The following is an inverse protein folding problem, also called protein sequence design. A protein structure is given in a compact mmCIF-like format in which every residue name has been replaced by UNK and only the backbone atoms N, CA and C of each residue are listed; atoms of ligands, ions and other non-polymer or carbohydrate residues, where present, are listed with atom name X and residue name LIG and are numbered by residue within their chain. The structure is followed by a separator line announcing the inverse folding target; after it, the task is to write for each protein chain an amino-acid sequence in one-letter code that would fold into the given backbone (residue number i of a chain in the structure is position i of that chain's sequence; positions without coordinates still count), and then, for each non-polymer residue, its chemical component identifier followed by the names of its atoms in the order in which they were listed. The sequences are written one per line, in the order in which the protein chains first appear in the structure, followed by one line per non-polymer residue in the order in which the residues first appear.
data_IF_863053433255
#
_entry.id   IF_863053433255
#
_cell.length_a   1.000
_cell.length_b   1.000
_cell.length_c   1.000
_cell.angle_alpha   90.00
_cell.angle_beta   90.00
_cell.angle_gamma   90.00
#
_symmetry.space_group_name_H-M   'P 1'
#
loop_
_entity.id
_entity.type
_entity.pdbx_description
1 polymer ?
#
# COMPACT_ATOMS: atom_id res chain seq x y z
N UNK A 1 -8.85 -22.36 20.36
CA UNK A 1 -8.69 -23.53 19.01
C UNK A 1 -8.14 -22.75 18.12
N UNK A 2 -6.70 -23.37 17.87
CA UNK A 2 -5.69 -22.80 16.73
C UNK A 2 -5.75 -23.51 15.83
N UNK A 3 -6.12 -23.32 14.30
CA UNK A 3 -6.24 -24.18 13.22
C UNK A 3 -5.02 -23.41 12.91
N UNK A 4 -3.91 -24.27 12.02
CA UNK A 4 -2.76 -23.91 11.75
C UNK A 4 -2.98 -23.29 9.81
N UNK A 5 -2.12 -22.48 9.80
CA UNK A 5 -2.07 -21.85 8.64
C UNK A 5 -1.22 -22.97 7.41
N UNK A 6 -2.14 -23.05 6.82
CA UNK A 6 -2.23 -23.95 5.41
C UNK A 6 -0.66 -23.30 4.35
N UNK A 7 0.13 -23.86 4.55
CA UNK A 7 1.44 -23.56 3.73
C UNK A 7 1.19 -24.17 2.17
N UNK A 8 1.24 -23.54 1.44
CA UNK A 8 1.13 -23.47 -0.09
C UNK A 8 1.85 -24.83 -0.81
N UNK A 9 3.14 -25.27 -0.03
CA UNK A 9 3.83 -25.98 -0.06
C UNK A 9 3.48 -27.22 0.38
N UNK A 10 2.68 -27.02 1.45
CA UNK A 10 1.74 -28.50 2.28
C UNK A 10 0.74 -29.26 1.41
N UNK A 11 0.24 -28.64 -0.02
CA UNK A 11 -1.04 -28.95 -0.65
C UNK A 11 -0.65 -30.10 -2.07
N UNK A 12 0.96 -29.56 -2.06
CA UNK A 12 1.47 -29.99 -3.45
C UNK A 12 2.80 -31.21 -3.12
N UNK A 13 2.92 -31.65 -1.58
CA UNK A 13 4.17 -32.36 -1.44
C UNK A 13 5.54 -32.41 -1.72
N UNK A 14 5.77 -31.11 -2.02
CA UNK A 14 6.77 -31.40 -2.65
C UNK A 14 8.24 -30.48 -1.09
N UNK A 15 8.88 -31.93 -1.22
CA UNK A 15 10.07 -31.53 -0.18
C UNK A 15 11.22 -31.09 -1.08
N UNK A 16 11.89 -30.56 -0.55
CA UNK A 16 14.11 -30.20 -1.10
C UNK A 16 14.50 -30.44 -1.56
N UNK A 17 15.03 -31.22 -2.86
CA UNK A 17 16.24 -31.15 -2.81
C UNK A 17 16.34 -30.53 -4.39
N UNK A 18 17.35 -29.89 -4.12
CA UNK A 18 17.73 -29.29 -5.73
C UNK A 18 19.52 -29.11 -5.30
N UNK A 19 20.47 -29.91 -5.60
CA UNK A 19 21.29 -29.60 -6.30
C UNK A 19 21.88 -29.91 -7.65
N UNK A 20 22.45 -28.69 -8.37
CA UNK A 20 23.14 -28.63 -9.28
C UNK A 20 22.20 -29.06 -10.65
N UNK A 21 21.54 -28.03 -11.64
CA UNK A 21 21.01 -28.27 -12.97
C UNK A 21 21.96 -27.21 -13.53
N UNK A 22 22.04 -27.94 -14.71
CA UNK A 22 23.41 -26.98 -16.14
C UNK A 22 22.64 -26.74 -16.84
N UNK A 23 20.97 -26.93 -17.07
CA UNK A 23 20.13 -26.64 -18.04
C UNK A 23 19.38 -24.84 -18.00
N UNK A 24 19.71 -24.31 -16.73
CA UNK A 24 19.53 -23.01 -16.58
C UNK A 24 19.77 -22.10 -17.90
N UNK A 25 21.11 -22.60 -18.65
CA UNK A 25 21.23 -21.44 -19.83
C UNK A 25 20.19 -21.30 -20.76
N UNK A 26 19.02 -22.62 -21.18
CA UNK A 26 18.14 -22.74 -22.21
C UNK A 26 17.01 -22.18 -21.86
N UNK A 27 16.87 -22.03 -20.82
CA UNK A 27 15.70 -21.01 -19.97
C UNK A 27 15.72 -19.74 -20.41
N UNK A 28 16.49 -19.00 -20.35
CA UNK A 28 16.73 -17.45 -20.80
C UNK A 28 16.65 -17.03 -22.06
N UNK A 29 16.99 -17.98 -23.27
CA UNK A 29 16.88 -17.73 -24.54
C UNK A 29 15.29 -18.05 -25.33
N UNK A 30 14.22 -18.96 -24.02
CA UNK A 30 12.74 -19.15 -24.19
C UNK A 30 12.09 -17.28 -24.19
N UNK A 31 12.02 -16.77 -23.09
CA UNK A 31 11.71 -15.63 -22.75
C UNK A 31 11.94 -14.36 -23.63
N UNK A 32 13.04 -14.36 -24.84
CA UNK A 32 13.88 -13.29 -24.92
C UNK A 32 12.93 -13.62 -26.64
N UNK A 33 12.27 -14.64 -27.20
CA UNK A 33 12.27 -14.85 -28.26
C UNK A 33 10.70 -14.39 -28.33
N UNK A 34 9.78 -14.74 -26.90
CA UNK A 34 8.36 -15.11 -26.81
C UNK A 34 7.82 -13.26 -27.00
N UNK A 35 9.05 -11.96 -26.73
CA UNK A 35 8.14 -10.82 -26.23
C UNK A 35 8.04 -9.73 -27.58
N UNK A 36 7.79 -10.03 -28.45
CA UNK A 36 7.06 -9.41 -29.41
C UNK A 36 6.28 -10.07 -30.52
N UNK A 37 4.91 -10.74 -30.02
CA UNK A 37 4.03 -11.27 -31.10
C UNK A 37 2.62 -10.80 -30.60
N UNK A 38 1.87 -9.89 -30.38
CA UNK A 38 0.68 -9.86 -30.58
C UNK A 38 -0.15 -10.19 -31.89
N UNK A 39 -0.49 -11.18 -31.81
CA UNK A 39 -1.43 -11.66 -32.17
C UNK A 39 -1.82 -12.96 -32.31
N UNK A 40 -3.10 -13.45 -32.58
CA UNK A 40 -4.08 -14.94 -32.37
C UNK A 40 -3.34 -15.85 -33.02
N UNK A 41 -2.22 -15.31 -33.49
CA UNK A 41 -1.14 -16.38 -34.55
C UNK A 41 -0.40 -17.14 -33.15
N UNK A 42 0.23 -16.78 -32.08
CA UNK A 42 0.63 -17.00 -30.98
C UNK A 42 0.47 -18.56 -30.38
N UNK A 43 -0.80 -19.06 -30.30
CA UNK A 43 -1.33 -19.83 -29.85
C UNK A 43 -1.31 -21.15 -30.75
N UNK A 44 -0.81 -20.93 -31.38
CA UNK A 44 -0.87 -22.42 -32.67
C UNK A 44 0.47 -22.71 -32.81
N UNK A 45 1.29 -21.66 -32.85
CA UNK A 45 3.04 -21.71 -32.47
C UNK A 45 3.35 -22.34 -31.45
N UNK A 46 2.44 -22.15 -30.14
CA UNK A 46 3.05 -22.92 -28.55
C UNK A 46 2.39 -24.40 -29.09
N UNK A 47 1.17 -24.66 -29.35
CA UNK A 47 0.57 -25.38 -29.46
C UNK A 47 1.70 -26.53 -30.16
N UNK A 48 1.79 -26.08 -31.86
CA UNK A 48 2.80 -26.88 -32.54
C UNK A 48 4.03 -26.95 -31.73
N UNK A 49 4.54 -25.78 -31.24
CA UNK A 49 6.07 -26.45 -30.43
C UNK A 49 5.78 -27.29 -29.59
N UNK A 50 4.95 -27.33 -28.36
CA UNK A 50 4.42 -28.06 -27.35
C UNK A 50 4.48 -29.85 -28.31
N UNK A 51 3.63 -29.94 -29.36
CA UNK A 51 3.55 -31.07 -29.76
C UNK A 51 4.53 -31.54 -30.66
N UNK A 52 5.57 -30.63 -31.16
CA UNK A 52 6.92 -30.73 -31.60
C UNK A 52 8.19 -31.30 -30.13
N UNK A 53 8.15 -30.50 -29.02
CA UNK A 53 7.87 -31.24 -27.81
C UNK A 53 8.06 -32.62 -27.20
N UNK A 54 6.44 -32.60 -27.09
CA UNK A 54 6.12 -34.14 -27.16
C UNK A 54 6.17 -35.47 -27.95
N UNK A 55 6.80 -34.76 -29.39
CA UNK A 55 6.45 -35.74 -30.62
C UNK A 55 8.36 -36.36 -30.65
N UNK A 56 9.42 -35.49 -30.41
CA UNK A 56 10.69 -35.62 -30.10
C UNK A 56 11.41 -35.32 -28.81
N UNK A 57 11.49 -36.77 -27.93
CA UNK A 57 11.87 -37.61 -27.23
C UNK A 57 11.55 -38.37 -26.21
N UNK A 58 11.25 -38.85 -26.66
CA UNK A 58 11.06 -40.23 -25.89
C UNK A 58 12.07 -41.30 -25.60
N UNK A 59 13.11 -41.06 -24.37
CA UNK A 59 13.98 -41.92 -23.96
C UNK A 59 14.82 -41.17 -23.48
N UNK A 60 14.86 -41.40 -22.06
CA UNK A 60 15.52 -41.00 -20.80
C UNK A 60 15.40 -39.22 -20.15
N UNK A 61 14.33 -38.80 -19.84
CA UNK A 61 13.59 -37.86 -19.05
C UNK A 61 12.78 -38.48 -17.51
N UNK A 62 13.41 -38.33 -16.57
CA UNK A 62 12.38 -38.60 -15.23
C UNK A 62 11.07 -38.17 -15.44
N UNK A 63 10.15 -39.69 -15.86
CA UNK A 63 8.85 -38.50 -15.82
C UNK A 63 7.74 -38.05 -15.22
N UNK A 64 8.52 -37.63 -13.98
CA UNK A 64 8.43 -36.86 -12.96
C UNK A 64 8.32 -35.60 -13.11
N UNK A 65 9.60 -34.96 -14.05
CA UNK A 65 10.19 -33.97 -14.04
C UNK A 65 9.36 -33.49 -14.92
N UNK A 66 9.11 -34.38 -16.24
CA UNK A 66 8.10 -33.89 -17.30
C UNK A 66 6.91 -34.03 -16.76
N UNK A 67 5.91 -34.46 -16.12
CA UNK A 67 4.77 -34.13 -15.70
C UNK A 67 4.79 -33.17 -14.87
N UNK A 68 5.81 -32.36 -13.85
CA UNK A 68 5.68 -31.61 -13.39
C UNK A 68 5.68 -30.15 -13.97
N UNK A 69 6.58 -30.74 -15.03
CA UNK A 69 6.45 -28.96 -16.17
C UNK A 69 5.57 -28.89 -17.17
N UNK A 70 4.93 -30.18 -17.38
CA UNK A 70 3.15 -30.06 -18.20
C UNK A 70 2.28 -29.33 -16.91
N UNK A 71 2.71 -29.74 -15.60
CA UNK A 71 1.08 -29.42 -14.68
C UNK A 71 1.18 -27.55 -15.01
N UNK A 72 2.97 -27.65 -14.20
CA UNK A 72 3.17 -25.78 -14.11
C UNK A 72 2.92 -25.16 -15.70
N UNK A 73 3.00 -25.37 -16.95
CA UNK A 73 2.55 -24.71 -18.06
C UNK A 73 0.99 -24.89 -18.02
N UNK A 74 0.24 -25.95 -17.65
CA UNK A 74 -1.36 -26.23 -17.57
C UNK A 74 -1.74 -25.32 -16.46
N UNK A 75 -0.92 -25.09 -15.29
CA UNK A 75 -1.67 -24.20 -14.20
C UNK A 75 -1.21 -22.33 -14.86
N UNK A 76 -0.29 -22.29 -15.52
CA UNK A 76 0.01 -21.19 -16.01
C UNK A 76 -0.92 -20.57 -17.15
N UNK A 77 -1.22 -21.75 -18.09
CA UNK A 77 -1.55 -21.38 -19.25
C UNK A 77 -3.56 -21.46 -18.80
N UNK A 78 -3.69 -22.06 -17.92
CA UNK A 78 -5.17 -22.05 -17.32
C UNK A 78 -5.21 -20.67 -16.59
N UNK A 79 -4.15 -20.15 -15.90
CA UNK A 79 -4.45 -18.74 -15.25
C UNK A 79 -4.24 -17.79 -16.17
N UNK A 80 -3.23 -17.55 -17.01
CA UNK A 80 -3.55 -17.15 -18.56
C UNK A 80 -4.72 -16.61 -19.31
N UNK A 81 -5.19 -17.68 -19.42
CA UNK A 81 -6.56 -17.66 -20.41
C UNK A 81 -7.41 -17.43 -19.15
N UNK A 82 -7.35 -17.70 -17.56
CA UNK A 82 -8.57 -16.98 -16.49
C UNK A 82 -8.39 -15.56 -17.05
N UNK A 83 -6.93 -15.06 -17.23
CA UNK A 83 -6.87 -13.32 -16.84
C UNK A 83 -7.42 -13.06 -18.16
N UNK A 84 -7.42 -14.14 -19.25
CA UNK A 84 -7.85 -13.26 -20.75
C UNK A 84 -9.47 -13.59 -21.05
N UNK A 85 -10.32 -13.92 -19.81
CA UNK A 85 -11.79 -14.46 -20.16
C UNK A 85 -12.66 -12.78 -20.15
N UNK A 86 -12.90 -12.55 -21.50
CA UNK A 86 -13.97 -11.45 -22.19
C UNK A 86 -15.16 -11.15 -21.35
N UNK A 87 -15.28 -11.39 -20.29
CA UNK A 87 -16.37 -11.32 -19.21
C UNK A 87 -16.49 -9.89 -18.39
N UNK A 88 -15.02 -9.47 -18.26
CA UNK A 88 -14.48 -7.70 -18.46
C UNK A 88 -14.90 -7.31 -19.78
N UNK A 89 -15.90 -6.80 -19.93
CA UNK A 89 -16.12 -5.74 -21.12
C UNK A 89 -15.35 -4.61 -19.67
N UNK A 90 -14.72 -4.01 -20.94
CA UNK A 90 -13.60 -2.42 -20.61
C UNK A 90 -14.48 -1.69 -20.61
N UNK A 91 -15.43 -1.42 -19.54
CA UNK A 91 -16.13 -0.75 -18.57
C UNK A 91 -15.42 0.42 -18.69
N UNK A 92 -15.66 1.38 -20.33
CA UNK A 92 -15.09 2.59 -20.69
C UNK A 92 -13.54 3.16 -19.47
N UNK A 93 -12.65 2.94 -20.27
CA UNK A 93 -11.30 3.42 -20.33
C UNK A 93 -11.26 4.67 -19.71
N UNK A 94 -12.34 5.80 -20.10
CA UNK A 94 -12.34 7.06 -20.10
C UNK A 94 -12.87 6.91 -18.45
N UNK A 95 -13.62 6.41 -18.11
CA UNK A 95 -14.47 6.32 -16.74
C UNK A 95 -13.50 6.26 -15.78
N UNK A 96 -12.20 5.31 -16.15
CA UNK A 96 -11.36 5.22 -14.78
C UNK A 96 -10.77 5.70 -14.74
N UNK A 97 -10.30 7.15 -15.67
CA UNK A 97 -9.94 8.70 -15.09
C UNK A 97 -10.54 9.43 -14.37
N UNK A 98 -12.02 9.19 -13.46
CA UNK A 98 -12.57 9.24 -12.38
C UNK A 98 -12.61 8.84 -11.14
N UNK A 99 -12.08 7.16 -11.34
CA UNK A 99 -11.43 6.54 -10.37
C UNK A 99 -9.96 7.12 -9.67
N UNK A 100 -9.53 7.50 -9.92
CA UNK A 100 -8.82 8.35 -9.43
C UNK A 100 -8.60 9.41 -7.91
N UNK A 101 -7.54 8.95 -7.40
CA UNK A 101 -7.44 9.94 -6.38
C UNK A 101 -7.44 11.23 -7.09
N UNK A 102 -7.38 12.48 -6.42
CA UNK A 102 -7.09 13.55 -6.27
C UNK A 102 -5.79 14.05 -7.17
N UNK A 103 -5.82 15.37 -7.86
CA UNK A 103 -4.42 15.62 -8.99
C UNK A 103 -3.54 16.41 -7.38
N UNK A 104 -2.43 15.50 -8.00
CA UNK A 104 -1.29 15.88 -6.54
C UNK A 104 -0.96 17.57 -6.99
N UNK A 105 -0.47 18.09 -5.42
CA UNK A 105 0.07 19.42 -5.87
C UNK A 105 1.45 19.55 -5.91
N UNK A 106 1.97 20.15 -7.14
CA UNK A 106 3.32 19.97 -7.51
C UNK A 106 4.82 21.12 -6.96
N UNK A 107 4.85 21.99 -6.09
CA UNK A 107 4.93 22.97 -4.88
C UNK A 107 4.66 22.83 -3.67
N UNK A 108 5.59 23.29 -2.71
CA UNK A 108 5.21 23.53 -1.40
C UNK A 108 4.33 24.90 -1.42
N UNK A 109 4.32 25.75 -2.08
CA UNK A 109 3.37 26.65 -2.36
C UNK A 109 2.02 26.75 -2.46
N UNK A 110 1.52 25.35 -3.28
CA UNK A 110 0.09 25.26 -3.11
C UNK A 110 -0.49 24.55 -2.32
N UNK A 111 0.53 23.69 -1.39
CA UNK A 111 0.26 23.14 -0.08
C UNK A 111 0.23 24.23 1.21
N UNK A 112 1.16 25.03 1.22
CA UNK A 112 0.98 26.20 2.64
C UNK A 112 1.85 27.27 1.84
N UNK A 113 1.35 28.90 1.62
CA UNK A 113 2.43 29.50 1.29
C UNK A 113 3.78 30.17 2.21
N UNK A 114 2.67 29.52 3.32
CA UNK A 114 4.21 29.94 4.61
C UNK A 114 4.64 29.19 5.25
N UNK A 115 4.99 27.78 4.55
CA UNK A 115 6.02 26.47 4.72
C UNK A 115 6.92 27.23 5.39
N UNK A 116 7.61 26.45 6.27
CA UNK A 116 9.24 26.86 7.02
C UNK A 116 9.70 25.95 5.74
N UNK A 117 11.39 25.94 6.17
CA UNK A 117 12.53 24.90 5.62
C UNK A 117 12.87 24.52 6.76
N UNK A 118 12.63 23.50 6.54
CA UNK A 118 13.62 22.20 8.02
C UNK A 118 14.82 21.32 7.14
N UNK A 119 16.45 21.23 8.07
CA UNK A 119 17.15 20.85 7.43
C UNK A 119 16.87 18.67 8.35
N UNK A 120 16.55 18.00 7.23
CA UNK A 120 16.61 16.41 7.91
C UNK A 120 17.48 15.96 7.94
N UNK A 121 17.94 14.94 7.98
CA UNK A 121 19.28 13.85 7.82
C UNK A 121 19.05 12.17 7.18
N UNK A 122 19.45 12.14 6.58
CA UNK A 122 19.60 10.79 5.71
C UNK A 122 19.19 9.41 6.70
N UNK A 123 18.20 8.67 6.74
CA UNK A 123 18.39 7.35 7.41
C UNK A 123 19.55 6.30 6.71
N UNK A 124 19.38 5.54 7.46
CA UNK A 124 20.93 4.37 6.85
C UNK A 124 19.83 3.18 6.69
N UNK A 125 18.64 2.76 7.55
CA UNK A 125 18.31 1.19 7.32
C UNK A 125 16.78 1.68 6.73
N UNK A 126 16.45 2.60 6.24
CA UNK A 126 15.08 3.16 5.51
C UNK A 126 14.82 1.37 3.89
N UNK A 127 13.17 0.96 4.16
CA UNK A 127 13.61 0.05 3.64
C UNK A 127 11.84 0.09 3.06
N UNK A 128 11.58 -0.12 1.74
CA UNK A 128 9.91 -0.39 1.23
C UNK A 128 9.56 -1.17 2.29
N UNK A 129 8.44 -0.80 2.75
CA UNK A 129 7.22 -1.87 2.89
C UNK A 129 5.91 -2.34 2.14
N UNK A 130 5.68 -1.52 1.11
CA UNK A 130 4.59 -1.51 0.18
C UNK A 130 4.79 0.16 -0.46
N UNK A 131 4.09 -0.41 -1.63
CA UNK A 131 3.84 0.68 -2.25
C UNK A 131 2.98 0.34 -3.85
N UNK A 132 1.85 1.94 -4.32
CA UNK A 132 1.15 2.09 -5.20
C UNK A 132 1.95 2.69 -6.32
N UNK A 133 2.42 1.59 -7.10
CA UNK A 133 3.37 1.85 -8.41
C UNK A 133 2.52 2.49 -9.46
N UNK A 134 1.45 2.57 -9.49
CA UNK A 134 0.78 2.71 -10.76
C UNK A 134 -0.05 3.96 -10.00
N UNK A 135 -0.03 4.41 -8.97
CA UNK A 135 -0.30 6.22 -8.36
C UNK A 135 1.13 6.71 -8.99
N UNK A 136 2.24 6.30 -8.04
CA UNK A 136 3.56 6.72 -8.53
C UNK A 136 3.82 7.35 -10.20
N UNK A 137 3.74 6.48 -10.96
CA UNK A 137 3.92 6.31 -12.31
C UNK A 137 2.73 7.12 -13.32
N UNK A 138 1.58 7.44 -12.50
CA UNK A 138 0.90 8.52 -12.69
C UNK A 138 0.91 9.98 -12.71
N UNK A 139 1.12 10.24 -11.24
CA UNK A 139 1.68 11.44 -10.71
C UNK A 139 3.07 11.68 -11.29
N UNK A 140 4.09 11.08 -11.23
CA UNK A 140 5.52 11.42 -11.72
C UNK A 140 5.34 10.96 -13.26
N UNK A 141 4.96 11.02 -14.17
CA UNK A 141 5.38 10.85 -15.67
C UNK A 141 6.70 10.33 -16.04
N UNK A 142 7.90 10.86 -15.43
CA UNK A 142 8.70 10.51 -15.71
C UNK A 142 8.93 9.15 -15.16
N UNK A 143 8.38 8.25 -14.09
CA UNK A 143 8.66 7.13 -13.94
C UNK A 143 7.49 5.71 -14.27
N UNK A 144 7.38 6.22 -14.97
CA UNK A 144 6.51 5.60 -15.91
C UNK A 144 7.36 4.38 -16.74
N UNK A 145 8.52 4.69 -17.33
CA UNK A 145 9.70 3.59 -17.65
C UNK A 145 10.19 2.68 -16.91
N UNK A 146 10.59 3.06 -15.46
CA UNK A 146 11.09 2.80 -14.44
C UNK A 146 10.65 1.54 -13.57
N UNK A 147 11.45 0.58 -13.90
CA UNK A 147 11.11 -0.83 -12.57
C UNK A 147 10.78 -0.66 -11.68
N UNK A 148 10.11 -1.47 -10.57
CA UNK A 148 9.32 -1.57 -9.81
C UNK A 148 10.72 -1.27 -8.53
N UNK A 149 11.84 -1.76 -8.50
CA UNK A 149 12.83 -1.89 -7.69
C UNK A 149 13.69 -0.44 -8.16
N UNK A 150 14.03 0.23 -9.37
CA UNK A 150 14.45 1.61 -9.16
C UNK A 150 13.45 2.92 -8.46
N UNK A 151 12.33 2.20 -8.70
CA UNK A 151 11.19 3.72 -8.17
C UNK A 151 11.54 3.42 -6.45
N UNK A 152 11.40 2.07 -6.20
CA UNK A 152 12.15 1.70 -4.54
C UNK A 152 13.64 2.40 -4.16
N UNK A 153 14.22 2.43 -4.86
CA UNK A 153 14.81 2.73 -4.57
C UNK A 153 15.42 4.34 -4.58
N UNK A 154 14.08 4.84 -5.24
CA UNK A 154 14.20 6.09 -5.80
C UNK A 154 13.22 7.21 -4.47
N UNK A 155 12.60 6.58 -4.02
CA UNK A 155 11.67 6.58 -2.76
C UNK A 155 12.29 6.62 -1.73
N UNK A 156 13.28 5.49 -1.47
CA UNK A 156 13.97 6.01 -0.57
C UNK A 156 15.34 6.88 -0.19
N UNK A 157 15.78 7.04 -1.77
CA UNK A 157 16.97 8.32 -2.11
C UNK A 157 15.83 9.28 -1.84
N UNK A 158 14.91 9.72 -1.50
CA UNK A 158 14.21 11.32 -1.69
C UNK A 158 13.21 11.06 -0.56
N UNK A 159 12.72 10.76 0.27
CA UNK A 159 12.10 10.57 1.46
C UNK A 159 12.96 9.86 2.75
N UNK A 160 13.71 9.16 2.31
CA UNK A 160 14.41 7.87 3.45
C UNK A 160 15.02 9.05 4.70
N UNK A 161 14.48 9.68 5.23
CA UNK A 161 15.07 11.06 5.84
C UNK A 161 14.02 11.50 7.13
N UNK A 162 14.78 11.87 8.04
CA UNK A 162 13.98 12.45 9.43
C UNK A 162 14.66 13.64 10.03
N UNK A 163 13.50 14.36 10.86
CA UNK A 163 13.92 15.92 11.35
C UNK A 163 15.67 15.47 12.38
N UNK A 164 15.97 16.47 12.74
CA UNK A 164 16.94 16.39 12.93
C UNK A 164 16.89 16.29 14.67
N UNK A 165 15.83 17.22 15.30
CA UNK A 165 15.42 16.95 16.31
C UNK A 165 14.74 16.12 17.04
N UNK A 166 14.21 15.14 15.99
CA UNK A 166 14.08 13.62 16.29
C UNK A 166 15.16 12.68 16.79
N UNK A 167 16.23 12.92 15.92
CA UNK A 167 17.65 11.82 16.10
C UNK A 167 18.37 12.18 17.81
N UNK A 168 18.19 13.24 18.26
CA UNK A 168 19.02 14.31 19.53
C UNK A 168 17.99 13.40 20.65
N UNK A 169 17.57 12.63 20.81
CA UNK A 169 16.54 12.03 21.67
C UNK A 169 16.33 10.64 21.52
N UNK A 170 15.42 10.05 22.61
CA UNK A 170 15.25 8.45 23.24
C UNK A 170 13.81 7.93 23.34
N UNK A 171 13.17 9.58 23.68
CA UNK A 171 12.19 9.27 24.70
C UNK A 171 10.81 8.98 24.22
N UNK A 172 10.94 8.91 22.70
CA UNK A 172 9.62 8.96 21.93
C UNK A 172 9.95 7.48 20.61
N UNK A 173 11.45 7.19 20.76
CA UNK A 173 11.73 6.27 19.90
C UNK A 173 12.74 5.88 20.56
N UNK A 174 13.62 4.52 19.41
CA UNK A 174 15.20 4.26 19.73
C UNK A 174 15.81 5.22 19.10
N UNK A 175 17.09 4.66 19.46
CA UNK A 175 18.33 5.63 18.77
C UNK A 175 18.40 5.32 17.35
N UNK A 176 18.21 6.71 16.36
CA UNK A 176 17.99 6.58 14.85
C UNK A 176 19.23 6.42 14.44
N UNK A 177 19.54 5.86 13.66
CA UNK A 177 20.98 5.45 12.52
C UNK A 177 20.30 5.94 11.66
N UNK A 178 21.62 6.79 11.37
CA UNK A 178 21.26 7.87 10.44
C UNK A 178 23.24 7.93 9.47
N UNK A 179 23.06 8.55 8.49
CA UNK A 179 24.56 8.65 7.41
C UNK A 179 25.16 10.01 7.70
N UNK A 180 24.75 11.07 8.10
CA UNK A 180 25.08 12.08 8.43
C UNK A 180 24.84 13.18 7.18
N UNK A 181 24.09 13.07 6.42
CA UNK A 181 23.83 13.54 5.03
C UNK A 181 22.77 14.14 5.42
N UNK A 182 22.60 15.39 4.52
CA UNK A 182 21.41 16.27 4.93
C UNK A 182 20.80 17.00 3.86
N UNK A 183 19.38 17.17 3.68
CA UNK A 183 18.76 17.81 2.80
C UNK A 183 17.87 18.68 3.76
N UNK A 184 17.08 19.74 2.89
CA UNK A 184 15.64 20.23 3.51
C UNK A 184 14.44 20.01 2.99
N UNK A 185 13.93 19.80 3.95
CA UNK A 185 12.39 19.40 3.31
C UNK A 185 11.69 21.00 3.48
N UNK A 186 10.31 20.36 3.75
CA UNK A 186 9.12 21.73 3.84
C UNK A 186 8.19 21.35 5.18
N UNK A 187 8.20 21.95 6.17
CA UNK A 187 7.16 21.96 7.46
C UNK A 187 5.97 23.21 6.94
N UNK A 188 4.66 22.84 6.65
CA UNK A 188 3.44 23.09 6.56
C UNK A 188 2.93 23.89 7.94
N UNK A 189 2.25 24.88 8.34
CA UNK A 189 1.69 24.94 9.47
C UNK A 189 0.66 24.06 9.77
N UNK A 190 1.08 23.87 10.85
CA UNK A 190 0.33 23.02 12.00
C UNK A 190 0.45 21.37 11.77
N UNK A 191 1.81 21.00 10.91
CA UNK A 191 2.63 19.44 10.58
C UNK A 191 3.21 19.23 12.25
N UNK A 192 2.60 18.69 12.55
CA UNK A 192 3.18 18.10 13.64
C UNK A 192 4.27 17.01 13.80
N UNK A 193 4.10 16.46 12.81
CA UNK A 193 4.70 14.89 12.11
C UNK A 193 4.90 14.46 11.13
N UNK A 194 4.57 15.81 10.01
CA UNK A 194 4.90 15.15 8.83
C UNK A 194 6.15 16.44 8.34
N UNK A 195 6.25 16.24 6.87
CA UNK A 195 7.17 16.99 6.10
C UNK A 195 6.61 16.38 4.77
N UNK A 196 6.95 17.97 3.88
CA UNK A 196 7.11 17.90 2.52
C UNK A 196 7.98 17.70 1.78
N UNK A 197 8.47 17.07 0.92
CA UNK A 197 9.80 16.65 0.77
C UNK A 197 9.75 16.98 -1.26
N UNK A 198 10.40 17.68 -1.64
CA UNK A 198 10.78 18.32 -2.97
C UNK A 198 11.21 16.87 -3.67
N UNK A 199 10.20 16.45 -4.95
CA UNK A 199 11.27 15.08 -5.27
C UNK A 199 11.04 15.71 -6.55
N UNK A 200 12.49 14.90 -6.87
CA UNK A 200 13.91 15.30 -8.10
C UNK A 200 13.77 13.74 -9.25
N UNK A 201 13.67 14.51 -10.12
CA UNK A 201 14.12 13.53 -11.26
C UNK A 201 15.31 13.12 -11.38
N UNK A 202 15.79 11.59 -11.25
CA UNK A 202 16.79 10.99 -11.16
C UNK A 202 17.72 10.84 -11.89
N UNK A 203 17.78 11.60 -13.53
CA UNK A 203 18.70 12.15 -14.61
C UNK A 203 18.70 13.09 -14.09
N UNK A 204 17.94 13.92 -13.95
CA UNK A 204 17.94 15.42 -14.58
C UNK A 204 18.26 16.45 -13.22
N UNK A 205 18.20 15.63 -12.16
CA UNK A 205 17.86 16.37 -10.44
C UNK A 205 16.91 17.68 -10.76
N UNK A 206 15.95 17.98 -11.68
CA UNK A 206 15.42 18.88 -11.45
C UNK A 206 14.32 18.56 -10.21
N UNK A 207 13.37 19.07 -10.07
CA UNK A 207 11.95 18.99 -9.50
C UNK A 207 10.95 18.40 -10.31
N UNK A 208 10.32 17.06 -9.92
CA UNK A 208 9.20 16.59 -10.49
C UNK A 208 7.70 16.60 -9.91
N UNK A 209 7.75 17.74 -8.45
CA UNK A 209 6.55 17.20 -7.54
C UNK A 209 6.91 17.83 -6.00
N UNK A 210 6.11 16.85 -5.31
CA UNK A 210 6.39 16.94 -4.01
C UNK A 210 5.65 15.65 -3.36
N UNK A 211 6.05 15.25 -2.32
CA UNK A 211 5.63 14.18 -1.25
C UNK A 211 5.11 14.34 0.25
N UNK A 212 3.95 14.03 0.74
CA UNK A 212 3.95 14.36 2.15
C UNK A 212 4.48 13.03 2.87
N UNK A 213 5.35 13.37 3.58
CA UNK A 213 5.48 11.83 4.66
C UNK A 213 5.08 12.36 5.89
N UNK A 214 4.22 11.31 6.57
CA UNK A 214 3.81 11.61 8.08
C UNK A 214 4.74 10.27 8.74
N UNK A 215 4.87 10.63 10.29
CA UNK A 215 6.46 9.73 10.65
C UNK A 215 7.60 10.04 10.90
N UNK A 216 7.97 11.09 10.28
CA UNK A 216 9.57 11.99 9.87
C UNK A 216 9.82 12.70 11.11
N UNK A 217 9.34 13.16 12.42
CA UNK A 217 9.74 13.86 13.06
C UNK A 217 8.98 15.08 13.30
N UNK A 218 8.86 15.55 14.78
CA UNK A 218 8.72 16.69 15.27
C UNK A 218 9.60 17.64 15.53
N UNK A 219 9.92 19.05 15.87
CA UNK A 219 10.76 19.95 16.25
C UNK A 219 10.48 20.01 17.56
N UNK A 220 9.80 19.22 18.27
CA UNK A 220 9.84 19.61 20.14
C UNK A 220 9.30 17.83 20.14
N UNK A 221 10.21 16.57 20.21
CA UNK A 221 9.69 15.43 20.08
C UNK A 221 9.79 14.95 21.95
N UNK A 222 7.83 14.42 21.94
CA UNK A 222 8.36 13.69 23.70
C UNK A 222 6.66 13.32 23.42
N UNK A 223 6.54 12.52 24.68
CA UNK A 223 5.12 11.73 25.01
C UNK A 223 4.10 12.57 24.91
N UNK A 224 3.66 12.71 23.66
CA UNK A 224 2.39 13.28 23.27
C UNK A 224 2.14 12.89 21.95
N UNK A 225 0.41 13.11 22.30
CA UNK A 225 -0.15 12.52 21.11
C UNK A 225 0.48 12.60 19.25
N UNK A 226 0.26 13.11 18.69
CA UNK A 226 1.10 14.12 17.20
C UNK A 226 2.48 14.81 17.65
N UNK A 227 2.59 14.88 19.06
CA UNK A 227 3.66 15.90 18.85
C UNK A 227 5.16 15.02 19.58
N UNK A 228 4.45 13.49 19.28
CA UNK A 228 5.92 12.61 19.38
C UNK A 228 7.05 13.02 18.25
N UNK A 229 6.32 13.09 16.89
CA UNK A 229 6.77 12.78 15.73
C UNK A 229 6.84 11.79 14.83
N UNK A 230 6.40 11.27 15.53
CA UNK A 230 6.16 9.53 14.86
C UNK A 230 5.17 8.71 14.72
N UNK A 231 5.22 7.94 13.78
CA UNK A 231 3.91 7.06 13.59
C UNK A 231 4.65 5.36 13.46
N UNK A 232 3.59 4.64 14.35
CA UNK A 232 3.93 2.96 14.36
C UNK A 232 3.61 2.57 12.74
N UNK A 233 4.35 1.50 12.44
CA UNK A 233 4.75 0.51 11.16
C UNK A 233 3.37 0.51 11.17
N UNK A 234 2.67 -0.40 12.04
CA UNK A 234 1.34 -0.97 11.63
C UNK A 234 0.06 0.10 11.63
N UNK A 235 0.11 1.87 12.24
CA UNK A 235 -0.81 2.39 11.88
C UNK A 235 -0.52 2.79 10.77
N UNK A 236 0.76 3.12 10.02
CA UNK A 236 0.78 3.43 8.43
C UNK A 236 0.39 2.27 7.32
N UNK A 237 0.44 1.30 7.85
CA UNK A 237 -0.08 -0.12 6.78
C UNK A 237 -0.86 -0.31 6.53
N UNK A 238 -2.12 0.37 7.80
CA UNK A 238 -3.00 0.07 8.06
C UNK A 238 -3.89 1.88 7.40
N UNK A 239 -3.45 2.76 7.65
CA UNK A 239 -3.75 3.61 7.27
C UNK A 239 -3.76 3.78 5.32
N UNK A 240 -2.69 3.14 4.76
CA UNK A 240 -2.32 2.77 3.03
C UNK A 240 -3.51 1.83 2.92
N UNK A 241 -4.04 1.00 3.59
CA UNK A 241 -4.99 0.20 2.99
C UNK A 241 -6.04 0.49 3.32
N UNK A 242 -6.74 1.59 4.46
CA UNK A 242 -7.99 2.26 4.95
C UNK A 242 -7.98 2.93 3.75
N UNK A 243 -6.95 3.93 3.06
CA UNK A 243 -7.43 4.70 2.23
C UNK A 243 -7.74 4.48 0.43
N UNK A 244 -6.90 3.15 0.23
CA UNK A 244 -7.33 2.45 -0.81
C UNK A 244 -8.57 2.08 -0.75
N UNK A 245 -9.10 1.40 0.36
CA UNK A 245 -10.49 0.96 0.36
C UNK A 245 -11.62 1.79 0.68
N UNK A 246 -11.33 2.78 0.95
CA UNK A 246 -12.41 4.56 1.02
C UNK A 246 -11.98 4.80 -0.20
N UNK A 247 -10.80 4.55 -1.17
CA UNK A 247 -11.49 4.92 -2.77
C UNK A 247 -12.26 3.90 -3.35
N UNK A 248 -12.14 2.71 -3.09
CA UNK A 248 -14.04 1.89 -3.42
C UNK A 248 -14.76 2.53 -2.81
N UNK A 249 -15.28 2.44 -1.79
CA UNK A 249 -16.26 2.80 -1.01
C UNK A 249 -16.54 4.26 -1.96
N UNK A 250 -16.26 5.51 -1.81
CA UNK A 250 -16.01 6.77 -2.34
C UNK A 250 -17.26 6.33 -4.37
N UNK A 251 -16.15 5.39 -4.85
CA UNK A 251 -16.40 5.67 -6.25
C UNK A 251 -17.77 4.25 -6.43
N UNK A 252 -18.35 3.71 -5.53
CA UNK A 252 -19.63 2.97 -5.56
C UNK A 252 -20.79 3.97 -5.01
N UNK A 253 -20.17 4.91 -4.21
CA UNK A 253 -21.23 5.73 -2.93
C UNK A 253 -21.53 7.09 -4.39
N UNK A 254 -21.09 7.25 -5.16
CA UNK A 254 -21.54 8.34 -6.41
C UNK A 254 -21.18 9.44 -5.54
N UNK A 255 -20.03 9.61 -4.40
CA UNK A 255 -20.20 11.14 -3.60
C UNK A 255 -18.66 11.37 -4.95
N UNK A 256 -18.74 12.49 -4.65
CA UNK A 256 -18.00 13.66 -6.02
C UNK A 256 -16.57 13.83 -5.24
N UNK A 257 -15.93 13.38 -3.82
CA UNK A 257 -15.17 13.45 -2.75
C UNK A 257 -14.29 12.13 -3.27
N UNK A 258 -13.02 12.68 -3.33
CA UNK A 258 -11.79 11.53 -3.56
C UNK A 258 -10.61 11.45 -2.45
N UNK A 259 -10.11 10.24 -2.61
CA UNK A 259 -9.00 10.55 -1.27
C UNK A 259 -8.24 11.16 -1.83
N UNK A 260 -7.25 11.60 -0.88
CA UNK A 260 -5.35 11.80 -0.81
C UNK A 260 -5.04 10.73 -1.11
N UNK A 261 -4.24 11.08 -2.03
CA UNK A 261 -3.75 9.06 -2.49
C UNK A 261 -2.37 8.70 -1.34
N UNK A 262 -2.49 7.25 -1.35
CA UNK A 262 -0.83 7.01 -0.47
C UNK A 262 -0.41 6.47 -1.60
N UNK A 263 1.48 6.76 -1.63
CA UNK A 263 2.19 6.56 -2.43
C UNK A 263 2.88 5.29 -1.87
N UNK A 264 3.26 4.92 -0.54
CA UNK A 264 3.76 3.91 -0.34
C UNK A 264 3.89 4.13 1.59
N UNK A 265 4.25 3.00 1.85
CA UNK A 265 4.66 2.66 3.69
C UNK A 265 6.32 2.39 3.42
N UNK A 266 7.28 3.39 4.32
CA UNK A 266 8.84 2.60 4.70
C UNK A 266 8.53 2.68 6.14
N UNK A 267 9.58 1.73 6.08
CA UNK A 267 10.23 1.10 7.68
C UNK A 267 11.56 1.99 7.52
N UNK A 268 11.96 3.27 8.37
CA UNK A 268 12.92 3.96 8.91
C UNK A 268 14.00 3.14 9.47
N UNK A 269 13.82 1.73 9.69
CA UNK A 269 14.73 1.36 10.57
C UNK A 269 14.89 1.94 12.22
N UNK A 270 13.86 2.36 12.95
CA UNK A 270 13.35 2.43 14.48
C UNK A 270 12.90 2.15 14.97
N UNK A 271 12.53 2.15 16.49
CA UNK A 271 11.03 2.06 16.80
C UNK A 271 10.64 2.92 17.66
N UNK A 272 9.56 3.33 17.40
CA UNK A 272 8.44 4.19 18.26
C UNK A 272 8.64 3.58 20.03
N UNK A 273 8.90 4.48 21.02
CA UNK A 273 8.80 4.15 22.43
C UNK A 273 7.73 4.68 23.44
N UNK A 274 7.09 4.17 23.51
CA UNK A 274 5.70 4.34 24.60
C UNK A 274 5.94 4.45 25.44
N UNK A 275 4.84 5.44 26.35
CA UNK A 275 5.17 6.02 27.46
C UNK A 275 5.25 4.99 28.87
N UNK A 276 5.13 3.44 28.61
CA UNK A 276 4.87 2.65 29.54
C UNK A 276 6.28 1.59 29.18
N UNK A 277 7.28 2.44 28.33
CA UNK A 277 8.55 1.93 27.97
C UNK A 277 8.14 0.20 26.62
N UNK A 278 7.05 0.25 26.11
CA UNK A 278 7.25 -0.61 25.16
C UNK A 278 7.32 0.32 23.36
N UNK A 279 7.84 -1.22 23.32
CA UNK A 279 8.29 -0.27 21.81
C UNK A 279 7.42 -0.40 20.53
N UNK A 280 6.93 -0.19 19.57
CA UNK A 280 6.33 -0.75 18.20
C UNK A 280 7.87 -0.23 17.01
N UNK A 281 7.35 -0.77 16.22
CA UNK A 281 8.49 -0.15 14.83
C UNK A 281 7.83 0.71 14.06
N UNK A 282 8.74 1.85 13.82
CA UNK A 282 8.31 3.13 13.30
C UNK A 282 7.45 2.61 11.79
N UNK A 283 7.12 3.73 11.36
CA UNK A 283 6.68 3.72 9.89
C UNK A 283 6.91 4.92 9.75
N UNK A 284 7.05 5.40 8.02
CA UNK A 284 6.80 6.60 7.27
C UNK A 284 5.69 6.16 6.27
N UNK A 285 4.30 7.41 6.21
CA UNK A 285 3.53 6.76 5.48
C UNK A 285 3.50 8.24 4.41
N UNK A 286 4.09 7.69 3.25
CA UNK A 286 4.36 8.85 2.32
C UNK A 286 2.60 9.00 0.95
N UNK A 287 2.57 9.95 0.85
CA UNK A 287 1.05 10.40 0.30
C UNK A 287 0.91 11.67 -0.72
N UNK A 288 0.06 12.04 -1.51
CA UNK A 288 0.53 12.79 -1.92
C UNK A 288 -0.07 14.27 -1.46
N UNK A 289 0.99 15.44 -1.95
CA UNK A 289 0.79 16.76 -1.33
C UNK A 289 -0.11 16.94 -0.88
N UNK A 290 -1.32 17.78 -0.38
CA UNK A 290 -2.62 18.24 -0.23
C UNK A 290 -2.41 19.98 0.68
N UNK A 291 -3.53 20.75 0.45
CA UNK A 291 -3.65 21.54 1.34
C UNK A 291 -4.41 21.20 2.14
N UNK A 292 -4.69 22.33 3.24
CA UNK A 292 -5.31 21.94 4.61
C UNK A 292 -5.73 23.44 5.14
N UNK A 293 -7.18 23.66 5.38
CA UNK A 293 -7.07 25.05 5.82
C UNK A 293 -7.01 25.06 7.24
N UNK A 294 -5.82 25.64 7.35
CA UNK A 294 -5.00 26.18 8.49
C UNK A 294 -6.04 26.48 10.27
N UNK A 295 -5.09 25.97 10.93
CA UNK A 295 -5.93 26.00 11.83
C UNK A 295 -7.05 25.22 12.53
N UNK A 296 -7.83 24.61 11.51
CA UNK A 296 -9.18 24.21 11.88
C UNK A 296 -9.12 22.49 12.08
N UNK A 297 -8.44 22.17 12.92
CA UNK A 297 -7.86 20.76 12.47
C UNK A 297 -7.79 19.93 10.93
N UNK A 298 -8.16 20.51 10.21
CA UNK A 298 -8.49 20.31 8.79
C UNK A 298 -10.09 19.41 8.61
N UNK A 299 -10.59 19.73 9.28
CA UNK A 299 -11.92 19.19 9.18
C UNK A 299 -13.24 19.77 8.35
N UNK A 300 -13.55 18.63 7.47
CA UNK A 300 -14.35 19.10 6.04
C UNK A 300 -15.75 20.28 6.90
N UNK A 301 -16.42 20.84 6.42
CA UNK A 301 -17.74 21.39 7.09
C UNK A 301 -18.71 20.28 7.27
N UNK A 302 -19.06 21.09 8.58
CA UNK A 302 -20.16 20.15 9.69
C UNK A 302 -21.22 19.41 8.32
N UNK A 303 -21.70 19.88 7.74
CA UNK A 303 -22.94 19.44 6.79
C UNK A 303 -22.36 18.10 5.66
N UNK A 304 -21.19 18.26 5.00
CA UNK A 304 -20.60 17.53 3.92
C UNK A 304 -19.85 16.73 5.16
N UNK A 305 -19.10 16.66 6.21
CA UNK A 305 -18.71 15.74 7.17
C UNK A 305 -20.34 14.24 7.42
N UNK A 306 -21.21 15.21 7.76
CA UNK A 306 -22.71 14.53 8.40
C UNK A 306 -22.89 13.57 6.98
N UNK A 307 -22.93 14.43 5.63
CA UNK A 307 -23.35 13.45 4.63
C UNK A 307 -22.34 12.56 4.30
N UNK A 308 -21.22 12.47 4.18
CA UNK A 308 -20.33 11.60 4.33
C UNK A 308 -20.20 10.25 4.99
N UNK A 309 -20.55 10.55 6.14
CA UNK A 309 -20.77 9.90 7.24
C UNK A 309 -21.64 8.95 7.32
N UNK A 310 -22.99 9.47 6.62
CA UNK A 310 -24.22 8.77 6.37
C UNK A 310 -24.07 7.67 5.62
N UNK A 311 -23.23 8.60 4.39
CA UNK A 311 -22.68 7.29 3.46
C UNK A 311 -21.83 6.61 3.97
N UNK A 312 -20.99 6.29 4.72
CA UNK A 312 -20.05 5.25 5.16
C UNK A 312 -20.61 4.42 6.23
N UNK A 313 -21.53 4.73 6.62
CA UNK A 313 -22.45 4.36 7.68
C UNK A 313 -23.22 2.78 7.00
N UNK A 314 -23.61 3.20 5.27
CA UNK A 314 -24.13 2.23 4.87
C UNK A 314 -23.26 1.49 4.36
N UNK A 315 -22.09 1.38 3.77
CA UNK A 315 -20.83 0.42 3.66
C UNK A 315 -20.61 -0.56 5.05
N UNK A 316 -20.64 0.02 6.13
CA UNK A 316 -20.34 -0.13 7.48
C UNK A 316 -19.13 0.24 7.88
N UNK A 317 -18.72 1.63 7.82
CA UNK A 317 -17.81 1.92 7.82
C UNK A 317 -17.75 3.61 8.71
N UNK A 318 -17.50 3.71 10.11
CA UNK A 318 -17.59 4.82 10.82
C UNK A 318 -16.35 5.33 10.69
N UNK A 319 -16.21 6.63 10.35
CA UNK A 319 -14.84 7.78 10.25
C UNK A 319 -14.60 7.66 11.81
N UNK A 320 -15.81 7.79 12.85
CA UNK A 320 -15.66 8.22 14.19
C UNK A 320 -15.23 9.73 13.83
N UNK A 321 -16.04 10.54 13.61
CA UNK A 321 -16.31 12.29 13.53
C UNK A 321 -14.84 12.71 12.44
N UNK A 322 -13.86 11.80 12.32
CA UNK A 322 -12.55 11.86 11.50
C UNK A 322 -12.64 12.10 10.41
N UNK A 323 -13.44 13.25 9.52
CA UNK A 323 -13.23 13.48 8.41
C UNK A 323 -12.97 14.57 7.91
N UNK A 324 -11.33 14.62 7.61
CA UNK A 324 -10.27 15.67 7.24
C UNK A 324 -10.50 15.79 5.73
N UNK A 325 -10.07 16.76 5.31
CA UNK A 325 -10.29 17.06 4.02
C UNK A 325 -9.51 18.55 3.07
N UNK A 326 -9.36 18.52 1.92
CA UNK A 326 -8.40 19.88 1.17
C UNK A 326 -9.35 21.24 1.63
N UNK A 327 -8.64 21.84 1.16
CA UNK A 327 -9.18 23.69 1.26
C UNK A 327 -10.43 23.36 0.04
N UNK A 328 -10.71 22.87 -0.93
CA UNK A 328 -11.64 22.89 -2.07
C UNK A 328 -12.33 21.93 -1.40
N UNK A 329 -12.39 21.28 -0.84
CA UNK A 329 -13.39 20.05 -0.59
C UNK A 329 -13.83 19.32 -0.86
N UNK A 330 -12.63 18.59 -2.07
CA UNK A 330 -12.57 17.56 -2.84
C UNK A 330 -12.18 16.24 -2.51
N UNK A 331 -10.66 16.70 -1.70
CA UNK A 331 -10.17 15.55 -1.31
C UNK A 331 -10.39 15.17 0.08
N UNK A 332 -10.48 13.76 0.40
CA UNK A 332 -10.54 13.28 1.77
C UNK A 332 -9.30 12.10 2.34
N UNK A 333 -8.63 12.98 3.76
CA UNK A 333 -7.38 12.21 4.08
C UNK A 333 -7.50 11.89 5.42
N UNK A 334 -6.49 10.97 6.08
CA UNK A 334 -6.44 10.92 7.69
C UNK A 334 -7.23 10.06 7.61
N UNK A 335 -6.89 8.64 7.26
CA UNK A 335 -8.10 7.58 7.72
C UNK A 335 -7.48 6.56 8.40
N UNK A 336 -6.69 6.96 9.67
CA UNK A 336 -6.03 6.13 10.52
C UNK A 336 -6.87 5.44 11.73
N UNK A 337 -7.99 6.36 12.03
CA UNK A 337 -8.89 6.74 12.68
C UNK A 337 -10.55 5.69 11.95
N UNK A 338 -10.21 5.57 10.82
CA UNK A 338 -11.81 4.75 10.58
C UNK A 338 -11.85 3.04 11.58
N UNK A 339 -13.10 3.45 11.43
CA UNK A 339 -13.23 2.03 12.09
C UNK A 339 -14.53 1.00 11.35
N UNK A 340 -14.45 -0.10 11.10
CA UNK A 340 -14.69 -1.11 10.57
C UNK A 340 -16.14 -1.98 11.00
N UNK A 341 -17.07 -1.54 11.01
CA UNK A 341 -18.45 -2.18 11.67
C UNK A 341 -19.42 -2.49 11.04
N UNK A 342 -20.09 -3.99 11.89
CA UNK A 342 -21.14 -4.54 11.44
C UNK A 342 -22.51 -4.54 12.07
N UNK A 343 -22.53 -3.69 13.14
CA UNK A 343 -23.86 -3.40 13.73
C UNK A 343 -24.40 -1.89 13.62
N UNK A 344 -23.79 -1.06 12.80
CA UNK A 344 -24.62 0.04 12.11
C UNK A 344 -26.36 0.21 11.73
N UNK A 345 -27.30 0.87 12.37
CA UNK A 345 -28.53 0.60 11.66
C UNK A 345 -28.59 0.87 10.90
N UNK A 346 -27.67 1.84 9.81
CA UNK A 346 -27.96 2.34 9.03
C UNK A 346 -27.25 1.49 7.78
N UNK A 347 -26.43 0.16 7.92
CA UNK A 347 -25.83 -0.54 7.06
C UNK A 347 -26.80 -1.02 5.95
N UNK A 348 -26.48 -1.30 4.85
CA UNK A 348 -27.14 -1.75 3.68
C UNK A 348 -26.14 -2.68 3.07
N UNK A 349 -26.94 -4.04 3.74
CA UNK A 349 -26.57 -5.21 3.26
C UNK A 349 -25.59 -5.79 2.16
N UNK A 350 -26.15 -4.83 0.93
CA UNK A 350 -25.83 -5.16 -0.37
C UNK A 350 -24.33 -4.42 -0.40
N UNK A 351 -24.30 -2.81 0.18
CA UNK A 351 -22.95 -2.48 0.19
C UNK A 351 -21.80 -2.71 1.10
N UNK A 352 -22.24 -3.49 2.32
CA UNK A 352 -21.99 -3.43 3.39
C UNK A 352 -20.25 -4.10 3.16
N UNK A 353 -19.52 -3.62 3.59
CA UNK A 353 -18.19 -4.20 3.49
C UNK A 353 -18.13 -5.94 4.30
N UNK A 354 -17.21 -6.75 3.63
CA UNK A 354 -17.54 -8.40 4.06
C UNK A 354 -16.67 -8.42 5.59
N UNK A 355 -17.41 -7.79 6.74
CA UNK A 355 -16.61 -8.02 7.70
C UNK A 355 -16.76 -8.86 8.94
N UNK A 356 -16.62 -10.04 8.08
CA UNK A 356 -16.55 -11.89 8.97
C UNK A 356 -15.49 -11.72 8.79
N UNK A 357 -13.97 -11.02 8.35
CA UNK A 357 -12.89 -10.95 8.63
C UNK A 357 -12.45 -9.71 9.25
N UNK A 358 -12.92 -8.57 8.75
CA UNK A 358 -12.48 -7.23 9.49
C UNK A 358 -13.40 -6.24 10.74
N UNK A 359 -14.17 -6.98 11.56
CA UNK A 359 -14.51 -6.16 12.61
C UNK A 359 -13.71 -6.07 13.81
N UNK A 360 -14.87 -5.49 14.92
CA UNK A 360 -13.87 -5.17 16.10
C UNK A 360 -14.11 -6.16 16.91
N UNK A 361 -13.36 -6.18 17.85
CA UNK A 361 -13.68 -7.29 19.08
C UNK A 361 -14.95 -6.52 19.90
N UNK A 362 -16.33 -6.89 19.63
CA UNK A 362 -17.56 -6.81 20.32
C UNK A 362 -17.19 -7.15 21.98
N UNK A 363 -16.40 -8.24 22.27
CA UNK A 363 -16.56 -8.32 23.70
C UNK A 363 -15.61 -7.02 24.97
N UNK A 364 -15.33 -6.39 23.66
CA UNK A 364 -14.64 -4.96 24.87
C UNK A 364 -15.22 -3.71 24.50
N UNK A 365 -15.93 -3.65 26.09
CA UNK A 365 -16.79 -1.78 26.15
C UNK A 365 -16.03 -0.78 25.98
N UNK A 366 -16.23 -0.01 24.99
CA UNK A 366 -15.85 1.00 25.05
C UNK A 366 -15.75 1.87 26.14
N UNK A 367 -14.31 2.86 26.57
CA UNK A 367 -14.09 3.81 27.46
C UNK A 367 -14.99 5.08 27.25
N UNK A 368 -15.85 5.22 28.07
CA UNK A 368 -16.64 6.43 28.32
C UNK A 368 -15.61 8.10 27.57
N UNK A 369 -15.74 7.78 26.59
CA UNK A 369 -15.58 9.74 26.38
C UNK A 369 -13.79 9.37 25.20
N UNK A 370 -13.59 8.10 24.91
CA UNK A 370 -12.63 7.63 24.22
C UNK A 370 -13.19 7.13 23.01
N UNK A 371 -13.41 8.70 22.18
CA UNK A 371 -13.78 8.32 20.61
C UNK A 371 -12.62 7.46 19.72
N UNK A 372 -11.79 7.22 20.23
CA UNK A 372 -10.60 6.50 19.46
C UNK A 372 -10.65 4.80 19.79
N UNK A 373 -11.16 4.88 21.31
CA UNK A 373 -10.94 3.74 21.10
C UNK A 373 -11.11 2.23 20.09
N UNK A 374 -12.45 2.06 19.28
CA UNK A 374 -12.70 0.97 18.75
C UNK A 374 -11.59 0.97 17.57
N UNK A 375 -10.98 2.15 17.15
CA UNK A 375 -9.99 2.14 16.10
C UNK A 375 -8.39 1.60 16.44
N UNK A 376 -8.14 1.65 17.12
CA UNK A 376 -6.62 0.92 18.48
C UNK A 376 -7.33 -0.73 18.53
N UNK A 377 -8.57 -1.16 18.31
CA UNK A 377 -9.09 -2.48 18.95
C UNK A 377 -9.69 -3.55 17.82
N UNK A 378 -9.69 -2.65 16.37
CA UNK A 378 -10.63 -3.45 15.25
C UNK A 378 -9.18 -4.60 14.51
N UNK A 379 -9.99 -5.48 14.12
CA UNK A 379 -8.86 -6.26 13.22
C UNK A 379 -8.11 -5.68 12.38
N UNK A 380 -8.45 -4.75 11.52
CA UNK A 380 -6.80 -4.49 10.97
C UNK A 380 -6.09 -3.47 10.87
N UNK A 381 -6.72 -2.99 12.69
CA UNK A 381 -5.32 -2.20 13.75
C UNK A 381 -4.30 -3.86 13.95
N UNK A 382 -4.76 -4.58 14.55
CA UNK A 382 -4.66 -5.85 15.23
C UNK A 382 -3.59 -6.54 14.44
N UNK A 383 -3.98 -6.79 12.94
CA UNK A 383 -3.50 -7.64 12.28
C UNK A 383 -2.20 -6.64 11.44
N UNK A 384 -2.21 -5.12 10.76
CA UNK A 384 -1.53 -4.52 10.47
C UNK A 384 0.10 -4.19 12.05
N UNK A 385 -0.70 -4.03 13.24
CA UNK A 385 0.06 -4.22 14.14
C UNK A 385 1.41 -5.44 14.25
N UNK A 386 0.72 -6.67 14.27
CA UNK A 386 1.51 -8.37 14.12
C UNK A 386 1.92 -8.03 12.83
N UNK A 387 1.49 -7.70 12.01
CA UNK A 387 2.61 -7.57 10.59
C UNK A 387 3.77 -6.69 10.54
N UNK A 388 3.63 -5.77 11.43
CA UNK A 388 4.65 -4.91 11.82
C UNK A 388 5.59 -5.83 12.87
N UNK A 389 5.23 -6.54 13.68
CA UNK A 389 5.98 -7.13 14.66
C UNK A 389 7.12 -8.13 13.58
N UNK A 390 6.27 -8.92 13.21
CA UNK A 390 6.76 -9.91 12.38
C UNK A 390 7.82 -9.15 11.20
N UNK A 391 7.56 -8.11 10.31
CA UNK A 391 8.47 -7.47 9.53
C UNK A 391 9.64 -7.06 9.89
N UNK A 392 9.60 -6.63 11.36
CA UNK A 392 10.79 -5.92 12.70
C UNK A 392 11.53 -7.08 12.96
N UNK A 393 10.73 -8.68 13.19
CA UNK A 393 11.70 -9.49 13.42
C UNK A 393 12.38 -10.04 12.31
N UNK A 394 11.62 -10.31 11.28
CA UNK A 394 12.31 -10.64 10.14
C UNK A 394 11.46 -11.83 9.39
N UNK A 395 10.40 -12.29 10.44
CA UNK A 395 9.94 -13.37 9.89
C UNK A 395 8.53 -13.02 8.82
N UNK A 396 8.05 -11.41 8.36
CA UNK A 396 7.65 -11.22 7.16
C UNK A 396 8.59 -10.73 6.24
N UNK A 397 8.00 -10.39 4.90
CA UNK A 397 8.92 -9.97 3.94
C UNK A 397 7.68 -9.04 3.25
N UNK A 398 8.18 -8.16 2.15
CA UNK A 398 7.37 -7.54 0.90
C UNK A 398 6.07 -7.92 0.43
N UNK A 399 6.45 -9.23 0.17
CA UNK A 399 5.40 -9.87 -0.44
C UNK A 399 4.23 -10.54 0.46
N UNK A 400 4.63 -10.46 2.13
CA UNK A 400 3.84 -10.81 3.13
C UNK A 400 2.93 -9.10 2.98
N UNK A 401 3.86 -8.54 2.66
CA UNK A 401 2.81 -6.71 3.19
C UNK A 401 1.94 -6.70 2.14
N UNK A 402 1.99 -6.91 0.70
CA UNK A 402 1.45 -7.32 -0.31
C UNK A 402 -0.42 -8.37 -0.22
N UNK A 403 0.69 -9.36 0.33
CA UNK A 403 -0.60 -10.54 0.58
C UNK A 403 -1.78 -10.14 1.91
N UNK A 404 -1.23 -8.97 2.82
CA UNK A 404 -2.00 -8.64 3.45
C UNK A 404 -2.75 -7.26 2.90
N UNK A 405 -2.20 -6.51 2.54
CA UNK A 405 -2.88 -5.37 1.45
C UNK A 405 -4.18 -6.07 0.49
N UNK A 406 -3.93 -7.21 -0.43
CA UNK A 406 -4.97 -8.18 -0.77
C UNK A 406 -5.87 -8.62 -0.02
N UNK A 407 -5.83 -9.18 0.95
CA UNK A 407 -6.31 -10.15 1.96
C UNK A 407 -7.10 -9.08 2.59
N UNK A 408 -6.87 -7.93 2.83
CA UNK A 408 -7.92 -6.92 3.37
C UNK A 408 -8.41 -6.20 1.34
N UNK A 409 -7.85 -5.58 0.53
CA UNK A 409 -9.03 -4.73 -0.47
C UNK A 409 -9.52 -6.06 -1.09
N UNK A 410 -9.54 -7.48 -1.49
CA UNK A 410 -10.03 -8.36 -2.45
C UNK A 410 -11.34 -8.27 -1.92
N UNK A 411 -11.79 -8.63 -0.81
CA UNK A 411 -12.93 -8.80 -0.32
C UNK A 411 -14.07 -7.38 -0.69
N UNK A 412 -13.46 -6.22 -0.60
CA UNK A 412 -14.33 -5.25 -0.37
C UNK A 412 -14.36 -5.11 -2.33
N UNK A 413 -13.26 -5.02 -2.92
CA UNK A 413 -13.27 -5.06 -4.46
C UNK A 413 -14.68 -6.10 -4.80
N UNK A 414 -14.32 -7.59 -4.57
CA UNK A 414 -15.38 -8.07 -4.80
C UNK A 414 -16.78 -7.66 -4.83
N UNK A 415 -17.23 -7.65 -3.64
CA UNK A 415 -19.37 -6.69 -2.94
C UNK A 415 -18.80 -5.64 -3.65
N UNK A 416 -18.22 -5.06 -4.06
CA UNK A 416 -18.71 -3.33 -4.70
C UNK A 416 -18.31 -3.32 -5.72
N UNK A 417 -17.82 -4.51 -6.86
CA UNK A 417 -17.93 -4.71 -7.62
C UNK A 417 -17.01 -3.61 -8.79
N UNK A 418 -15.83 -2.99 -7.77
CA UNK A 418 -15.37 -1.59 -8.31
C UNK A 418 -14.27 -1.94 -9.17
N UNK A 419 -14.01 -3.27 -9.72
CA UNK A 419 -12.51 -3.87 -9.85
C UNK A 419 -11.34 -3.78 -9.24
N UNK A 420 -10.41 -4.02 -9.65
CA UNK A 420 -9.10 -4.19 -8.71
C UNK A 420 -8.61 -3.13 -9.73
N UNK A 421 -8.44 -2.10 -8.46
CA UNK A 421 -8.21 -0.57 -9.29
C UNK A 421 -6.63 -0.27 -9.01
N UNK A 422 -5.99 -0.47 -9.84
CA UNK A 422 -4.48 -0.68 -10.30
C UNK A 422 -3.65 -1.93 -10.07
N UNK A 423 -4.15 -2.79 -10.26
CA UNK A 423 -3.33 -4.21 -10.17
C UNK A 423 -4.36 -4.99 -11.50
N UNK A 424 -3.51 -5.77 -12.95
CA UNK A 424 -4.30 -6.38 -13.65
C UNK A 424 -4.09 -7.32 -13.00
N UNK A 425 -4.41 -8.49 -14.02
CA UNK A 425 -4.25 -9.97 -13.52
C UNK A 425 -2.91 -10.29 -13.39
N UNK A 426 -1.92 -9.71 -14.33
CA UNK A 426 -1.10 -9.81 -14.93
C UNK A 426 -0.21 -9.54 -13.89
N UNK A 427 -0.03 -8.49 -12.89
CA UNK A 427 0.95 -8.47 -12.16
C UNK A 427 0.71 -9.05 -10.85
N UNK A 428 -0.67 -9.62 -10.67
CA UNK A 428 -0.87 -11.00 -9.59
C UNK A 428 0.26 -11.80 -10.11
N UNK A 429 -0.20 -12.27 -11.56
CA UNK A 429 0.85 -13.34 -12.23
C UNK A 429 2.17 -13.05 -12.08
N UNK A 430 2.53 -12.08 -12.68
CA UNK A 430 4.36 -11.82 -12.72
C UNK A 430 4.79 -11.74 -11.23
N UNK A 431 4.25 -11.43 -9.88
CA UNK A 431 4.27 -11.96 -8.87
C UNK A 431 4.60 -13.19 -8.46
N UNK A 432 3.62 -14.37 -8.63
CA UNK A 432 3.77 -15.47 -8.47
C UNK A 432 4.33 -16.46 -9.21
N UNK A 433 5.09 -15.93 -10.10
CA UNK A 433 6.04 -16.15 -11.42
C UNK A 433 7.28 -15.84 -10.79
N UNK A 434 7.87 -15.27 -10.03
CA UNK A 434 8.68 -15.08 -9.26
C UNK A 434 9.06 -15.53 -7.95
#
# INVERSE_FOLDING_TARGET
MREPFLNVYDFFGVKNEISSCSLCSSYHDFISLALPLQSSWSLNWAATYLSIFLSNKTDELDDKIVMKNILISLVLLTLSLACQSPHRTIANSDNDSQFWNIEPKRNIKEVDVHSETEQVVKLRNAKVVIVDYDLIKRDFPVMKNYSDSEIDKWLIDQVGYVSIPQTKQTIVNTAIPTTGELIDAHRPTDYGRALVFDMKDPVTGNEIGIMDVKGVGALRPGQRDHGNGVATLGETIREFVYENMMRRVLKDSELTQKTVGSYAVIDPGFDVVHADGSTSPAGFYVRQGHDRVPQSGAWLPEDLRMKIQNVFHQYGVDPNRNIQGTKNHGGIFDFGHYVVRDDLKSINPNKQIPFAQWGYDKSIKAEAGDRWFYSKKDYPWNWSHEFADNWRKGHANRDDAWRHFLNMLSPVEKKLKTGIGGQSCLQLMNHLLQ
#
